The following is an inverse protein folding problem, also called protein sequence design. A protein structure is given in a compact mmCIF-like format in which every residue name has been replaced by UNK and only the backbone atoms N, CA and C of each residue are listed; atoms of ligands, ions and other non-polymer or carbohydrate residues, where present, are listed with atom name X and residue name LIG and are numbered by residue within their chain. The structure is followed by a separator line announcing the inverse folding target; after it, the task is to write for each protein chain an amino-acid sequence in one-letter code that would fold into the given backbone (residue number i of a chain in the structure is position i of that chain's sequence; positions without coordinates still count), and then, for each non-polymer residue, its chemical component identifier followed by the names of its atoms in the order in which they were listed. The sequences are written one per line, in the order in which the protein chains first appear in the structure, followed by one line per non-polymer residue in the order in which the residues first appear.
data_IF_709702964258
#
_entry.id   IF_709702964258
#
_cell.length_a   1.000
_cell.length_b   1.000
_cell.length_c   1.000
_cell.angle_alpha   90.00
_cell.angle_beta   90.00
_cell.angle_gamma   90.00
#
_symmetry.space_group_name_H-M   'P 1'
#
loop_
_entity.id
_entity.type
_entity.pdbx_description
1 polymer ?
#
# COMPACT_ATOMS: atom_id res chain seq x y z
N UNK A 1 -49.89 -14.19 7.66
CA UNK A 1 -49.97 -15.39 7.60
C UNK A 1 -49.97 -15.99 6.28
N UNK A 2 -48.70 -16.31 5.63
CA UNK A 2 -48.28 -16.91 4.15
C UNK A 2 -47.34 -17.36 4.38
N UNK A 3 -47.23 -18.86 4.12
CA UNK A 3 -46.19 -19.25 3.73
C UNK A 3 -45.22 -19.60 3.38
N UNK A 4 -44.09 -20.27 3.66
CA UNK A 4 -42.43 -20.18 2.60
C UNK A 4 -42.96 -21.10 1.48
N UNK A 5 -42.71 -20.71 0.39
CA UNK A 5 -42.41 -21.56 -1.32
C UNK A 5 -41.25 -21.93 -1.00
N UNK A 6 -41.13 -23.48 -1.19
CA UNK A 6 -40.07 -24.92 -1.30
C UNK A 6 -39.34 -24.10 -2.57
N UNK A 7 -37.86 -24.81 -2.14
CA UNK A 7 -37.12 -24.81 -3.09
C UNK A 7 -36.47 -25.89 -3.94
N UNK A 8 -36.70 -26.07 -5.10
CA UNK A 8 -36.74 -27.70 -5.75
C UNK A 8 -35.08 -28.14 -5.33
N UNK A 9 -35.34 -29.34 -5.04
CA UNK A 9 -33.99 -30.00 -4.72
C UNK A 9 -33.41 -31.15 -6.13
N UNK A 10 -32.57 -30.57 -6.67
CA UNK A 10 -31.59 -30.70 -7.87
C UNK A 10 -30.87 -32.50 -7.58
N UNK A 11 -31.49 -33.41 -7.96
CA UNK A 11 -31.18 -35.04 -7.70
C UNK A 11 -30.25 -35.12 -8.75
N UNK A 12 -29.08 -35.66 -7.62
CA UNK A 12 -27.42 -36.15 -8.28
C UNK A 12 -27.14 -37.25 -8.41
N UNK A 13 -28.25 -37.70 -9.00
CA UNK A 13 -28.31 -38.96 -10.04
C UNK A 13 -27.69 -39.08 -11.58
N UNK A 14 -27.33 -38.27 -12.38
CA UNK A 14 -27.13 -38.09 -13.64
C UNK A 14 -25.66 -38.04 -14.06
N UNK A 15 -24.88 -37.99 -13.10
CA UNK A 15 -23.33 -38.14 -13.47
C UNK A 15 -22.41 -39.37 -13.20
N UNK A 16 -22.96 -40.05 -13.26
CA UNK A 16 -22.22 -41.40 -13.30
C UNK A 16 -22.18 -42.57 -14.37
N UNK A 17 -22.03 -42.11 -15.67
CA UNK A 17 -22.11 -42.75 -16.67
C UNK A 17 -21.30 -42.17 -18.17
N UNK A 18 -20.17 -41.96 -17.98
CA UNK A 18 -18.91 -41.83 -18.84
C UNK A 18 -17.95 -41.60 -18.37
N UNK A 19 -17.20 -42.74 -18.24
CA UNK A 19 -15.86 -43.03 -17.68
C UNK A 19 -15.54 -44.59 -17.91
N UNK A 20 -15.23 -45.15 -19.14
CA UNK A 20 -15.57 -46.51 -19.20
C UNK A 20 -15.71 -47.55 -20.70
N UNK A 21 -14.52 -46.51 -21.70
CA UNK A 21 -14.55 -46.95 -22.90
C UNK A 21 -13.75 -46.22 -23.65
N UNK A 22 -12.36 -46.12 -23.24
CA UNK A 22 -11.21 -44.90 -24.01
C UNK A 22 -10.24 -45.58 -23.41
N UNK A 23 -9.64 -46.70 -22.39
CA UNK A 23 -8.99 -47.72 -21.93
C UNK A 23 -8.07 -48.63 -22.07
N UNK A 24 -8.92 -49.39 -23.80
CA UNK A 24 -8.41 -50.91 -23.99
C UNK A 24 -7.74 -50.66 -25.49
N UNK A 25 -7.30 -49.92 -26.16
CA UNK A 25 -6.86 -49.64 -27.85
C UNK A 25 -5.46 -49.07 -27.72
N UNK A 26 -4.92 -48.74 -26.55
CA UNK A 26 -3.37 -48.24 -26.11
C UNK A 26 -2.36 -48.98 -25.69
N UNK A 27 -2.64 -50.55 -25.33
CA UNK A 27 -2.13 -51.85 -24.76
C UNK A 27 -1.58 -52.56 -26.01
N UNK A 28 -1.94 -52.70 -26.94
CA UNK A 28 -1.16 -53.55 -28.04
C UNK A 28 -0.19 -53.09 -29.26
N UNK A 29 -0.17 -51.92 -28.98
CA UNK A 29 1.21 -51.45 -29.91
C UNK A 29 2.64 -51.32 -29.60
N UNK A 30 2.74 -51.62 -28.59
CA UNK A 30 4.10 -51.27 -27.54
C UNK A 30 4.80 -53.03 -27.91
N UNK A 31 4.52 -54.19 -27.68
CA UNK A 31 4.35 -55.06 -27.79
C UNK A 31 5.53 -55.85 -28.91
N UNK A 32 5.65 -55.31 -29.90
CA UNK A 32 5.97 -55.59 -31.27
C UNK A 32 7.17 -55.45 -31.84
N UNK A 33 8.00 -54.19 -30.98
CA UNK A 33 9.02 -53.68 -31.48
C UNK A 33 9.98 -53.58 -30.77
N UNK A 34 10.36 -54.36 -29.97
CA UNK A 34 10.93 -55.41 -28.82
C UNK A 34 11.52 -56.64 -29.05
N UNK A 35 11.20 -57.27 -30.05
CA UNK A 35 11.12 -58.75 -30.60
C UNK A 35 12.54 -58.65 -31.74
N UNK A 36 12.47 -57.66 -32.49
CA UNK A 36 12.94 -57.74 -33.85
C UNK A 36 14.77 -57.00 -33.78
N UNK A 37 15.05 -56.25 -32.46
CA UNK A 37 16.28 -56.16 -32.12
C UNK A 37 17.40 -56.77 -31.59
N UNK A 38 16.96 -57.87 -30.71
CA UNK A 38 17.55 -59.23 -30.47
C UNK A 38 17.82 -60.03 -31.01
N UNK A 39 18.11 -60.11 -32.26
CA UNK A 39 18.73 -61.16 -33.27
C UNK A 39 19.87 -60.83 -34.06
N UNK A 40 20.26 -59.45 -33.99
CA UNK A 40 20.78 -59.02 -34.87
C UNK A 40 22.43 -58.71 -34.13
N UNK A 41 22.85 -58.78 -33.08
CA UNK A 41 23.71 -58.86 -32.03
C UNK A 41 25.22 -59.76 -31.50
N UNK A 42 24.19 -61.57 -32.13
CA UNK A 42 25.01 -62.18 -31.29
C UNK A 42 25.42 -62.71 -32.31
N UNK A 43 25.90 -62.16 -33.61
CA UNK A 43 26.76 -63.16 -35.08
C UNK A 43 27.96 -62.21 -34.75
N UNK A 44 28.32 -61.71 -33.88
CA UNK A 44 29.39 -60.50 -34.45
C UNK A 44 30.69 -60.98 -33.59
N UNK A 45 30.79 -62.05 -32.40
CA UNK A 45 31.89 -61.97 -31.43
C UNK A 45 32.21 -64.10 -31.76
N UNK A 46 32.77 -63.87 -32.46
CA UNK A 46 32.87 -65.51 -33.11
C UNK A 46 33.84 -65.42 -33.90
N UNK A 47 35.28 -65.09 -33.96
CA UNK A 47 36.55 -65.00 -34.48
C UNK A 47 37.89 -64.61 -34.25
N UNK A 48 38.49 -64.60 -33.11
CA UNK A 48 39.78 -64.37 -33.14
C UNK A 48 40.51 -65.29 -31.89
N UNK A 49 41.64 -65.90 -32.16
CA UNK A 49 42.57 -67.11 -31.90
C UNK A 49 43.37 -66.23 -31.00
N UNK A 50 43.37 -67.95 -29.67
CA UNK A 50 44.63 -67.60 -29.07
C UNK A 50 46.01 -67.50 -28.80
N UNK A 51 46.66 -66.14 -29.09
CA UNK A 51 47.90 -66.16 -28.56
C UNK A 51 48.42 -65.91 -27.00
N UNK A 52 49.32 -67.08 -26.94
CA UNK A 52 50.19 -67.26 -25.19
C UNK A 52 50.60 -66.16 -24.64
N UNK A 53 50.43 -65.64 -23.43
CA UNK A 53 51.13 -64.78 -22.95
C UNK A 53 52.59 -64.67 -22.57
N UNK A 54 53.23 -63.89 -22.43
CA UNK A 54 54.74 -63.68 -22.39
C UNK A 54 54.99 -62.81 -21.19
N UNK A 55 55.02 -63.82 -20.47
CA UNK A 55 55.67 -63.29 -18.58
C UNK A 55 57.27 -62.46 -19.00
N UNK A 56 57.14 -61.32 -18.95
CA UNK A 56 57.78 -60.57 -18.56
C UNK A 56 58.17 -58.96 -18.80
N UNK A 57 57.17 -58.43 -17.88
CA UNK A 57 57.79 -57.06 -17.58
C UNK A 57 57.56 -56.72 -15.88
N UNK A 58 58.04 -55.75 -15.40
CA UNK A 58 58.23 -55.71 -13.81
C UNK A 58 57.29 -54.56 -13.13
N UNK A 59 56.38 -55.42 -12.67
CA UNK A 59 55.66 -54.62 -12.26
C UNK A 59 55.84 -53.96 -10.66
N UNK A 60 56.56 -52.86 -10.86
CA UNK A 60 56.67 -52.09 -10.19
C UNK A 60 57.88 -50.72 -9.87
N UNK A 61 56.75 -49.75 -10.72
CA UNK A 61 57.06 -48.16 -11.10
C UNK A 61 55.70 -47.13 -10.99
N UNK A 62 54.01 -48.23 -10.67
CA UNK A 62 52.63 -47.54 -10.80
C UNK A 62 52.30 -46.76 -9.53
N UNK A 63 53.03 -46.83 -8.58
CA UNK A 63 52.48 -46.36 -7.63
C UNK A 63 52.88 -44.51 -6.75
N UNK A 64 53.87 -43.75 -7.77
CA UNK A 64 54.42 -42.64 -7.46
C UNK A 64 54.09 -41.60 -8.43
N UNK A 65 53.10 -42.16 -9.47
CA UNK A 65 52.79 -40.69 -10.05
C UNK A 65 52.33 -39.87 -9.75
N UNK A 66 52.47 -38.91 -9.63
CA UNK A 66 51.75 -37.17 -8.88
C UNK A 66 50.44 -36.99 -9.62
N UNK A 67 49.37 -36.81 -9.24
CA UNK A 67 48.01 -36.70 -9.67
C UNK A 67 47.92 -35.36 -10.05
N UNK A 68 47.53 -35.11 -11.62
CA UNK A 68 47.41 -33.47 -11.86
C UNK A 68 46.29 -33.65 -11.50
N UNK A 69 45.98 -31.95 -10.75
CA UNK A 69 44.94 -31.95 -9.70
C UNK A 69 44.82 -30.02 -9.50
N UNK A 70 43.87 -29.18 -9.84
CA UNK A 70 43.36 -28.15 -9.59
C UNK A 70 43.48 -27.84 -8.22
N UNK A 71 44.28 -26.72 -7.76
CA UNK A 71 44.56 -26.18 -6.17
C UNK A 71 43.81 -25.00 -6.04
N UNK A 72 43.40 -24.97 -5.33
CA UNK A 72 42.77 -23.54 -4.71
C UNK A 72 43.27 -22.71 -3.12
N UNK A 73 43.51 -21.92 -3.06
CA UNK A 73 44.69 -21.26 -1.96
C UNK A 73 42.80 -20.83 -1.16
N UNK A 74 42.19 -20.72 0.29
CA UNK A 74 41.60 -20.79 0.68
C UNK A 74 41.46 -19.24 1.67
N UNK A 75 40.79 -18.38 0.87
CA UNK A 75 40.78 -17.00 1.58
C UNK A 75 39.73 -17.11 2.61
N UNK A 76 39.84 -15.58 3.44
CA UNK A 76 38.56 -15.51 4.54
C UNK A 76 37.80 -14.45 3.23
N UNK A 77 36.68 -15.02 3.20
CA UNK A 77 35.33 -14.66 2.26
C UNK A 77 34.50 -13.82 3.66
N UNK A 78 33.58 -13.21 3.04
CA UNK A 78 32.40 -12.78 4.19
C UNK A 78 31.32 -13.73 3.76
N UNK A 79 30.50 -14.54 4.66
CA UNK A 79 30.04 -15.49 4.76
C UNK A 79 28.36 -14.69 5.57
N UNK A 80 27.41 -14.78 4.89
CA UNK A 80 26.37 -14.68 5.44
C UNK A 80 25.03 -15.79 6.18
N UNK A 81 24.66 -15.14 6.96
CA UNK A 81 23.26 -15.96 7.45
C UNK A 81 22.02 -15.18 7.14
N UNK A 82 21.35 -15.75 6.40
CA UNK A 82 20.33 -15.56 6.06
C UNK A 82 18.99 -16.16 5.59
N UNK A 83 17.97 -15.72 5.62
CA UNK A 83 16.57 -17.13 5.36
C UNK A 83 15.79 -16.05 4.50
N UNK A 84 14.56 -16.64 3.68
CA UNK A 84 13.81 -16.61 2.73
C UNK A 84 13.10 -16.42 3.31
N UNK A 85 12.17 -15.61 2.72
CA UNK A 85 10.51 -15.08 3.17
C UNK A 85 9.64 -15.23 1.87
N UNK A 86 8.57 -15.48 1.83
CA UNK A 86 7.68 -14.97 0.49
C UNK A 86 6.73 -14.03 1.16
N UNK A 87 6.66 -12.72 0.41
CA UNK A 87 5.68 -11.75 0.61
C UNK A 87 5.69 -10.97 -0.08
N UNK A 88 4.27 -10.41 -0.06
CA UNK A 88 3.42 -9.55 -0.94
C UNK A 88 4.44 -8.14 -0.77
N UNK A 89 4.35 -7.35 -1.72
CA UNK A 89 4.59 -5.89 -2.04
C UNK A 89 3.38 -4.90 -1.73
N UNK A 90 3.72 -3.94 -1.05
CA UNK A 90 2.52 -2.90 -0.81
C UNK A 90 2.96 -1.97 -0.81
N UNK A 91 2.12 -0.83 -1.72
CA UNK A 91 2.27 0.80 -1.79
C UNK A 91 2.32 1.43 -0.36
N UNK A 92 2.90 2.21 -0.52
CA UNK A 92 2.75 3.24 0.68
C UNK A 92 1.62 4.29 1.11
N UNK A 93 1.33 4.63 -0.73
CA UNK A 93 -0.36 5.21 -0.23
C UNK A 93 -0.98 4.55 -1.22
N UNK A 94 -2.44 3.89 -0.87
CA UNK A 94 -3.19 3.60 -1.73
C UNK A 94 -4.70 4.46 -1.64
N UNK A 95 -4.97 4.95 -2.59
CA UNK A 95 -6.29 5.63 -1.98
C UNK A 95 -7.28 5.32 -3.06
N UNK A 96 -8.69 4.75 -2.43
CA UNK A 96 -10.07 4.11 -3.00
C UNK A 96 -10.73 6.13 -4.09
N UNK A 97 -10.87 6.05 -4.80
CA UNK A 97 -11.46 7.06 -4.73
C UNK A 97 -12.79 7.22 -4.86
N UNK A 98 -13.82 7.66 -4.47
CA UNK A 98 -15.08 7.75 -4.18
C UNK A 98 -15.45 9.42 -4.42
N UNK A 99 -16.78 9.74 -4.85
CA UNK A 99 -17.30 10.78 -5.02
C UNK A 99 -18.57 11.17 -3.88
N UNK A 100 -18.35 12.59 -3.16
CA UNK A 100 -18.84 12.97 -2.28
C UNK A 100 -20.03 13.05 -2.43
N UNK A 101 -20.44 13.06 -3.51
CA UNK A 101 -21.97 13.71 -4.14
C UNK A 101 -22.38 12.40 -5.07
N UNK A 102 -23.54 12.37 -5.17
CA UNK A 102 -24.67 11.57 -5.84
C UNK A 102 -24.71 12.58 -7.77
N UNK A 103 -24.33 11.50 -8.70
CA UNK A 103 -24.23 12.28 -9.95
C UNK A 103 -24.11 11.39 -11.00
N UNK A 104 -24.23 12.04 -12.12
CA UNK A 104 -23.87 11.21 -13.59
C UNK A 104 -22.58 11.45 -13.88
N UNK A 105 -21.69 10.97 -14.40
CA UNK A 105 -20.61 10.92 -14.69
C UNK A 105 -20.30 11.72 -15.90
N UNK A 106 -20.06 12.99 -16.09
CA UNK A 106 -19.62 13.37 -17.45
C UNK A 106 -18.89 13.67 -17.97
N UNK A 107 -17.80 13.51 -17.39
CA UNK A 107 -16.44 12.79 -18.24
C UNK A 107 -15.33 12.54 -17.45
N UNK A 108 -14.74 11.45 -17.74
CA UNK A 108 -13.46 10.87 -17.12
C UNK A 108 -11.95 11.71 -17.95
N UNK A 109 -11.36 12.48 -17.22
CA UNK A 109 -10.16 13.04 -18.08
C UNK A 109 -9.02 12.82 -17.91
N UNK A 110 -8.70 11.49 -17.24
CA UNK A 110 -7.88 10.94 -17.42
C UNK A 110 -7.26 9.31 -17.63
N UNK A 111 -6.86 8.71 -18.54
CA UNK A 111 -6.24 6.73 -18.36
C UNK A 111 -5.77 6.63 -17.18
N UNK A 112 -6.56 5.16 -17.45
CA UNK A 112 -5.88 3.82 -16.46
C UNK A 112 -4.48 3.87 -16.40
N UNK A 113 -3.76 3.74 -15.89
CA UNK A 113 -2.48 3.94 -15.98
C UNK A 113 -1.85 4.84 -15.66
N UNK A 114 -2.48 6.09 -16.33
CA UNK A 114 -1.58 7.70 -16.06
C UNK A 114 -0.68 8.22 -14.63
N UNK A 115 -0.01 8.26 -14.64
CA UNK A 115 0.18 9.24 -13.28
C UNK A 115 -0.20 10.56 -13.71
N UNK A 116 -0.23 10.81 -12.50
CA UNK A 116 -1.05 11.93 -11.78
C UNK A 116 -0.43 12.62 -10.58
N UNK A 117 -1.20 13.93 -10.49
CA UNK A 117 -0.06 14.76 -9.22
C UNK A 117 -1.69 14.84 -8.27
N UNK A 118 -1.41 15.26 -7.05
CA UNK A 118 -2.64 15.48 -5.98
C UNK A 118 -2.96 17.14 -6.75
N UNK A 119 -4.25 17.19 -6.55
CA UNK A 119 -5.27 18.21 -7.36
C UNK A 119 -5.72 18.05 -8.45
N UNK A 120 -4.78 16.93 -9.11
CA UNK A 120 -5.04 16.30 -10.66
C UNK A 120 -6.75 16.55 -11.03
N UNK A 121 -7.91 16.91 -11.85
CA UNK A 121 -8.94 16.69 -11.58
C UNK A 121 -9.04 15.23 -12.72
N UNK A 122 -9.91 14.10 -11.39
CA UNK A 122 -9.94 12.56 -12.54
C UNK A 122 -11.11 12.19 -13.51
N UNK A 123 -12.38 12.85 -12.75
CA UNK A 123 -13.59 12.91 -13.47
C UNK A 123 -14.16 13.86 -12.74
N UNK A 124 -15.35 14.58 -13.57
CA UNK A 124 -16.56 15.58 -13.41
C UNK A 124 -18.46 14.87 -13.41
N UNK A 125 -18.47 15.34 -12.28
CA UNK A 125 -20.49 14.94 -12.28
C UNK A 125 -21.13 15.74 -12.98
N UNK A 126 -22.45 15.82 -13.77
CA UNK A 126 -23.27 16.28 -13.77
C UNK A 126 -24.10 16.92 -12.81
N UNK A 127 -24.43 17.82 -12.44
CA UNK A 127 -25.44 18.65 -11.56
C UNK A 127 -26.38 19.86 -11.94
N UNK A 128 -27.44 18.61 -12.96
CA UNK A 128 -28.51 19.60 -13.17
C UNK A 128 -29.15 19.32 -11.78
N UNK A 129 -29.55 18.74 -10.82
CA UNK A 129 -30.13 18.78 -9.38
C UNK A 129 -29.19 20.20 -8.79
N UNK A 130 -27.83 19.78 -8.93
CA UNK A 130 -27.19 20.93 -7.60
C UNK A 130 -27.42 22.37 -8.17
N UNK A 131 -27.04 22.15 -9.59
CA UNK A 131 -27.58 23.86 -10.28
C UNK A 131 -28.99 23.89 -10.03
N UNK A 132 -30.20 23.63 -9.70
CA UNK A 132 -31.20 23.72 -9.43
C UNK A 132 -31.67 24.20 -7.93
N UNK A 133 -30.52 23.50 -7.11
CA UNK A 133 -30.85 23.85 -5.38
C UNK A 133 -30.14 25.47 -5.44
N UNK A 134 -29.06 25.13 -6.52
CA UNK A 134 -28.27 26.60 -6.01
C UNK A 134 -29.30 27.41 -6.12
N UNK A 135 -29.36 27.35 -7.62
CA UNK A 135 -30.65 28.81 -8.17
C UNK A 135 -31.91 29.19 -6.82
N UNK A 136 -32.11 28.06 -6.40
CA UNK A 136 -33.22 27.99 -5.63
C UNK A 136 -32.78 28.74 -4.29
N UNK A 137 -31.61 28.48 -3.88
CA UNK A 137 -30.93 29.63 -2.61
C UNK A 137 -30.65 30.54 -2.43
N UNK A 138 -30.16 30.81 -3.96
CA UNK A 138 -30.16 31.90 -4.43
C UNK A 138 -31.56 33.17 -4.23
N UNK A 139 -32.70 32.56 -4.84
CA UNK A 139 -33.73 33.11 -4.62
C UNK A 139 -34.49 33.05 -3.65
N UNK A 140 -33.98 32.48 -2.54
CA UNK A 140 -34.31 32.35 -1.21
C UNK A 140 -33.62 33.47 -0.71
N UNK A 141 -32.50 33.94 -0.52
CA UNK A 141 -31.27 34.83 0.00
C UNK A 141 -32.21 36.35 -0.99
N UNK A 142 -32.63 36.07 -2.32
CA UNK A 142 -33.33 37.58 -2.79
C UNK A 142 -34.02 37.97 -2.24
N UNK A 143 -35.52 36.90 -1.73
CA UNK A 143 -36.74 37.06 -1.35
C UNK A 143 -36.07 37.26 0.40
N UNK A 144 -35.35 37.13 0.94
CA UNK A 144 -35.13 37.58 2.36
C UNK A 144 -34.56 38.73 2.49
N UNK A 145 -33.59 38.91 1.48
CA UNK A 145 -33.04 40.83 1.14
C UNK A 145 -34.46 41.63 0.74
N UNK A 146 -35.09 41.10 0.18
CA UNK A 146 -36.32 42.31 0.26
C UNK A 146 -37.09 42.35 1.08
N UNK A 147 -37.54 41.28 2.03
CA UNK A 147 -37.90 41.15 3.52
C UNK A 147 -37.84 42.42 4.54
N UNK A 148 -35.75 42.71 4.19
CA UNK A 148 -35.23 43.14 4.76
C UNK A 148 -35.48 45.05 4.69
N UNK A 149 -35.61 45.10 3.65
CA UNK A 149 -35.90 46.42 2.94
C UNK A 149 -37.40 46.77 3.27
N UNK A 150 -38.19 45.98 3.27
CA UNK A 150 -39.62 46.55 3.50
C UNK A 150 -39.34 46.19 5.33
N UNK A 151 -38.86 45.91 6.56
CA UNK A 151 -38.90 45.74 7.19
C UNK A 151 -38.15 47.32 7.88
N UNK A 152 -36.57 47.56 7.28
CA UNK A 152 -36.39 48.99 6.80
C UNK A 152 -37.34 50.17 6.75
N UNK A 153 -37.94 50.27 5.96
CA UNK A 153 -38.72 50.90 5.70
C UNK A 153 -40.09 51.26 6.89
N UNK A 154 -40.41 50.11 6.93
CA UNK A 154 -41.26 50.17 8.36
C UNK A 154 -40.91 50.97 9.28
N UNK A 155 -39.25 50.67 9.78
CA UNK A 155 -38.53 51.58 11.27
C UNK A 155 -38.66 52.91 10.52
N UNK A 156 -38.01 53.28 9.31
CA UNK A 156 -38.22 54.27 8.84
C UNK A 156 -39.53 55.09 9.07
N UNK A 157 -40.74 54.76 8.73
CA UNK A 157 -42.05 54.81 8.97
C UNK A 157 -42.37 55.26 10.28
N UNK A 158 -42.17 54.07 11.36
CA UNK A 158 -42.27 54.54 12.52
C UNK A 158 -41.71 55.81 13.04
N UNK A 159 -40.21 55.83 12.94
CA UNK A 159 -39.35 56.94 13.59
C UNK A 159 -39.88 58.29 12.81
N UNK A 160 -40.32 58.47 11.77
CA UNK A 160 -40.48 59.64 11.09
C UNK A 160 -42.29 60.13 12.11
N UNK A 161 -43.11 58.67 12.27
CA UNK A 161 -44.40 59.41 13.00
C UNK A 161 -44.10 59.34 14.48
N UNK A 162 -42.78 58.82 15.27
CA UNK A 162 -42.42 59.18 16.53
C UNK A 162 -41.71 61.00 16.45
N UNK A 163 -40.87 61.15 15.48
CA UNK A 163 -40.81 62.58 15.29
C UNK A 163 -41.73 63.82 14.96
N UNK A 164 -43.22 63.55 14.50
CA UNK A 164 -44.32 63.83 14.38
C UNK A 164 -44.98 64.39 15.95
N UNK A 165 -44.70 63.06 16.30
CA UNK A 165 -45.64 63.09 17.72
C UNK A 165 -44.76 64.22 19.04
N UNK A 166 -43.18 63.51 19.00
CA UNK A 166 -42.39 64.64 19.71
C UNK A 166 -42.42 65.91 19.52
N UNK A 167 -42.66 66.59 18.21
CA UNK A 167 -43.10 68.21 17.93
C UNK A 167 -44.39 68.24 18.87
N UNK A 168 -45.73 67.74 18.96
CA UNK A 168 -46.46 67.75 19.41
C UNK A 168 -46.37 67.80 20.83
N UNK A 169 -45.48 66.70 21.36
CA UNK A 169 -44.93 67.52 23.06
C UNK A 169 -44.39 68.64 23.08
N UNK A 170 -43.80 69.04 22.51
CA UNK A 170 -42.91 70.24 22.21
C UNK A 170 -44.10 71.59 22.63
N UNK A 171 -45.00 71.47 21.39
CA UNK A 171 -45.81 72.31 21.13
C UNK A 171 -46.70 72.54 22.64
N UNK A 172 -47.40 70.74 23.25
CA UNK A 172 -48.33 71.41 24.52
C UNK A 172 -47.47 71.34 25.13
N UNK A 173 -46.43 71.39 25.30
CA UNK A 173 -45.14 71.90 26.26
C UNK A 173 -44.80 73.37 26.70
N UNK A 174 -45.07 73.77 25.29
CA UNK A 174 -44.91 75.22 25.33
C UNK A 174 -46.31 75.74 26.11
N UNK A 175 -47.34 75.58 25.70
CA UNK A 175 -48.28 75.89 25.77
C UNK A 175 -48.85 75.71 27.18
N UNK A 176 -48.57 74.58 27.91
CA UNK A 176 -48.64 74.66 29.28
C UNK A 176 -48.05 75.70 30.11
N UNK A 177 -46.57 75.93 30.16
CA UNK A 177 -45.77 76.67 30.51
C UNK A 177 -46.51 78.22 30.17
N UNK A 178 -47.02 78.62 28.97
CA UNK A 178 -47.51 79.82 28.77
C UNK A 178 -48.83 79.93 29.67
N UNK A 179 -49.72 79.04 29.61
CA UNK A 179 -50.80 78.82 30.68
C UNK A 179 -50.51 79.44 31.86
N UNK A 180 -49.80 78.34 32.41
CA UNK A 180 -49.00 78.28 33.90
C UNK A 180 -48.84 79.45 34.61
N UNK A 181 -48.22 80.46 33.51
CA UNK A 181 -47.84 81.90 33.36
C UNK A 181 -48.82 82.81 33.88
N UNK A 182 -49.53 82.74 32.50
CA UNK A 182 -51.01 83.60 32.56
C UNK A 182 -51.79 83.38 33.40
N UNK A 183 -52.01 82.09 34.27
CA UNK A 183 -52.54 81.95 35.65
C UNK A 183 -51.92 82.71 36.97
N UNK A 184 -50.75 82.24 37.09
CA UNK A 184 -50.16 82.66 38.14
C UNK A 184 -50.28 84.49 38.19
N UNK A 185 -49.88 85.10 37.13
CA UNK A 185 -50.56 86.73 36.77
C UNK A 185 -51.78 86.54 37.05
N UNK A 186 -53.11 86.11 37.73
CA UNK A 186 -54.47 85.94 37.36
C UNK A 186 -55.24 86.39 36.25
N UNK A 187 -54.34 86.48 35.21
CA UNK A 187 -55.01 86.44 33.97
C UNK A 187 -55.91 85.35 32.73
N UNK A 188 -55.98 84.50 33.59
CA UNK A 188 -56.48 82.71 33.31
C UNK A 188 -57.02 81.94 34.46
N UNK A 189 -57.91 81.06 34.41
CA UNK A 189 -58.80 80.49 35.54
C UNK A 189 -57.66 79.27 35.52
N UNK A 190 -57.80 78.95 36.41
CA UNK A 190 -57.02 77.31 36.77
C UNK A 190 -57.28 76.11 36.05
N UNK A 191 -58.46 76.03 35.76
CA UNK A 191 -59.33 75.29 35.14
C UNK A 191 -58.70 74.80 33.61
N UNK A 192 -58.40 76.23 32.79
CA UNK A 192 -57.52 75.89 31.75
C UNK A 192 -56.12 75.32 31.76
N UNK A 193 -55.20 75.74 33.31
CA UNK A 193 -53.85 75.07 33.32
C UNK A 193 -54.35 73.44 33.89
N UNK A 194 -55.48 73.07 34.29
CA UNK A 194 -55.72 71.46 34.66
C UNK A 194 -55.69 70.97 33.06
N UNK A 195 -56.51 71.67 32.23
CA UNK A 195 -57.13 71.08 30.85
C UNK A 195 -55.10 70.95 29.76
N UNK A 196 -54.87 72.20 30.30
CA UNK A 196 -53.36 72.52 29.55
C UNK A 196 -52.41 71.08 29.95
N UNK A 197 -52.73 70.91 31.23
CA UNK A 197 -51.94 69.49 31.96
C UNK A 197 -52.34 68.13 31.41
N UNK A 198 -53.53 68.08 31.19
CA UNK A 198 -53.90 66.96 30.60
C UNK A 198 -53.30 66.30 29.17
N UNK A 199 -53.71 67.56 28.62
CA UNK A 199 -53.08 67.67 27.24
C UNK A 199 -51.44 67.20 26.99
N UNK A 200 -50.85 67.88 27.67
CA UNK A 200 -49.62 68.02 27.74
C UNK A 200 -49.42 66.46 28.07
N UNK A 201 -50.04 65.63 29.51
CA UNK A 201 -49.59 64.60 29.95
C UNK A 201 -50.30 62.96 28.72
N UNK A 202 -51.11 63.79 28.15
CA UNK A 202 -51.51 62.78 26.92
C UNK A 202 -50.48 62.82 25.73
N UNK A 203 -50.09 63.94 25.29
CA UNK A 203 -49.09 64.25 23.87
C UNK A 203 -47.87 62.97 24.38
N UNK A 204 -47.60 63.34 26.04
CA UNK A 204 -46.72 62.50 26.44
C UNK A 204 -46.65 61.01 26.45
N UNK A 205 -48.17 60.52 26.92
CA UNK A 205 -48.00 59.31 26.53
C UNK A 205 -48.22 58.20 24.97
N UNK A 206 -48.45 59.69 23.94
CA UNK A 206 -48.57 59.12 22.82
C UNK A 206 -47.39 59.51 22.24
N UNK A 207 -46.21 59.82 23.29
CA UNK A 207 -44.60 59.95 22.21
C UNK A 207 -44.25 58.69 22.84
N UNK A 208 -44.67 58.05 24.40
CA UNK A 208 -43.89 56.89 24.70
C UNK A 208 -44.75 55.44 23.70
N UNK A 209 -45.97 55.59 23.48
CA UNK A 209 -46.31 54.77 22.26
C UNK A 209 -45.84 54.47 21.08
N UNK A 210 -45.80 55.61 20.53
CA UNK A 210 -44.51 55.84 19.36
C UNK A 210 -43.35 55.66 19.61
N UNK A 211 -42.37 55.44 20.92
CA UNK A 211 -41.44 55.10 20.77
C UNK A 211 -41.31 53.64 21.10
N UNK A 212 -42.63 53.08 21.57
CA UNK A 212 -42.38 51.05 21.46
C UNK A 212 -42.72 51.14 19.77
N UNK A 213 -43.35 51.90 19.43
CA UNK A 213 -43.20 51.12 18.08
C UNK A 213 -42.32 51.02 16.94
N UNK A 214 -41.66 52.38 17.09
CA UNK A 214 -40.08 52.26 16.63
C UNK A 214 -39.54 50.67 17.16
N UNK A 215 -38.86 50.68 18.72
CA UNK A 215 -38.72 50.02 19.57
C UNK A 215 -39.21 48.38 18.78
N UNK A 216 -40.80 48.08 17.89
CA UNK A 216 -41.17 47.24 17.60
C UNK A 216 -40.77 46.58 16.21
N UNK A 217 -40.56 47.75 14.92
CA UNK A 217 -40.05 48.17 14.07
C UNK A 217 -38.60 47.64 14.29
N UNK A 218 -37.81 47.96 14.99
CA UNK A 218 -36.26 47.42 15.11
C UNK A 218 -36.12 46.23 15.20
N UNK A 219 -37.16 46.04 16.44
CA UNK A 219 -37.18 44.03 16.52
C UNK A 219 -37.41 43.52 14.70
N UNK A 220 -37.94 44.27 14.23
CA UNK A 220 -38.67 43.25 13.03
C UNK A 220 -37.33 43.43 12.03
N UNK A 221 -36.77 44.98 12.39
CA UNK A 221 -34.89 44.84 11.79
C UNK A 221 -34.24 43.46 11.63
N UNK A 222 -33.58 43.44 13.21
CA UNK A 222 -33.03 42.45 13.64
C UNK A 222 -33.60 41.05 12.55
N UNK A 223 -34.97 40.79 13.03
CA UNK A 223 -35.39 39.25 12.70
C UNK A 223 -35.22 39.34 10.92
N UNK A 224 -35.33 40.57 10.19
CA UNK A 224 -35.31 40.34 8.90
C UNK A 224 -33.81 40.22 8.76
N UNK A 225 -33.00 40.80 9.09
CA UNK A 225 -31.36 40.39 9.14
C UNK A 225 -30.87 39.24 9.13
N UNK A 226 -31.41 38.82 10.51
CA UNK A 226 -31.12 37.09 10.72
C UNK A 226 -31.40 36.05 9.65
N UNK A 227 -32.54 36.13 9.13
CA UNK A 227 -33.39 35.83 8.02
C UNK A 227 -32.17 35.49 6.65
N UNK A 228 -31.85 36.93 6.31
CA UNK A 228 -31.10 37.15 5.49
C UNK A 228 -29.88 36.21 5.75
N UNK A 229 -29.36 36.22 6.93
CA UNK A 229 -27.95 35.45 7.17
C UNK A 229 -28.21 34.01 7.03
N UNK A 230 -29.30 33.74 7.29
CA UNK A 230 -29.63 32.39 6.98
C UNK A 230 -30.10 31.88 5.77
N UNK A 231 -30.69 32.16 4.86
CA UNK A 231 -30.79 32.14 3.00
C UNK A 231 -29.24 32.42 2.51
N UNK A 232 -28.24 33.27 3.50
CA UNK A 232 -27.12 33.12 2.86
C UNK A 232 -25.92 31.94 2.80
N UNK A 233 -26.18 31.35 4.26
CA UNK A 233 -25.77 30.34 4.72
C UNK A 233 -26.41 29.21 4.11
N UNK A 234 -27.04 29.38 3.36
CA UNK A 234 -28.07 28.33 2.83
C UNK A 234 -27.25 28.39 1.27
N UNK A 235 -27.38 29.53 0.50
CA UNK A 235 -27.02 29.56 -0.47
C UNK A 235 -24.96 28.86 -0.44
N UNK A 236 -24.20 29.20 0.61
CA UNK A 236 -22.57 28.75 0.66
C UNK A 236 -22.97 27.13 0.67
N UNK A 237 -23.87 26.85 1.52
CA UNK A 237 -24.04 24.97 1.37
C UNK A 237 -24.31 24.64 0.25
N UNK A 238 -25.42 25.24 -0.24
CA UNK A 238 -25.20 24.66 -1.64
C UNK A 238 -24.28 25.16 -3.33
N UNK A 239 -23.69 25.68 -2.43
CA UNK A 239 -22.00 26.32 -3.72
C UNK A 239 -21.39 25.26 -3.06
N UNK A 240 -20.84 24.62 -2.12
CA UNK A 240 -20.03 23.96 -1.99
C UNK A 240 -20.22 22.53 -2.63
N UNK A 241 -21.79 22.35 -2.56
CA UNK A 241 -22.35 21.36 -3.69
C UNK A 241 -21.60 21.09 -4.80
N UNK A 242 -21.84 22.20 -5.51
CA UNK A 242 -21.41 22.55 -6.89
C UNK A 242 -19.58 22.25 -6.88
N UNK A 243 -18.63 22.66 -6.24
CA UNK A 243 -17.77 22.37 -6.31
C UNK A 243 -17.14 20.89 -5.70
N UNK A 244 -17.97 20.32 -5.46
CA UNK A 244 -17.68 18.42 -5.45
C UNK A 244 -17.57 17.21 -6.34
N UNK A 245 -18.48 18.73 -7.81
CA UNK A 245 -18.42 18.37 -8.78
C UNK A 245 -17.14 17.55 -9.48
N UNK A 246 -16.07 18.25 -9.36
CA UNK A 246 -14.82 18.01 -9.84
C UNK A 246 -14.43 16.80 -8.64
N UNK A 247 -14.23 15.32 -9.43
CA UNK A 247 -13.93 14.44 -8.10
C UNK A 247 -11.89 14.36 -8.80
N UNK A 248 -11.04 15.04 -7.88
CA UNK A 248 -9.78 14.93 -7.93
C UNK A 248 -8.92 14.17 -7.52
N UNK A 249 -7.74 13.79 -7.71
CA UNK A 249 -6.49 13.19 -7.03
C UNK A 249 -6.37 13.42 -5.53
N UNK A 250 -6.21 13.09 -4.64
CA UNK A 250 -6.33 13.36 -3.03
C UNK A 250 -4.68 13.19 -3.20
N UNK A 251 -3.60 12.11 -3.53
CA UNK A 251 -2.45 12.10 -3.73
C UNK A 251 -1.94 11.84 -5.04
N UNK A 252 -0.43 11.94 -5.20
CA UNK A 252 0.24 12.10 -6.51
C UNK A 252 0.66 10.26 -6.32
N UNK A 253 0.19 9.75 -7.75
CA UNK A 253 0.51 8.47 -7.93
C UNK A 253 0.28 7.92 -9.30
N UNK A 254 -0.41 6.84 -9.28
CA UNK A 254 -0.44 5.98 -10.69
C UNK A 254 -2.11 5.69 -10.61
N UNK A 255 -2.90 5.95 -11.58
CA UNK A 255 -4.57 5.22 -11.76
C UNK A 255 -4.99 4.32 -12.22
N UNK A 256 -5.51 3.70 -10.81
CA UNK A 256 -5.65 2.24 -11.61
C UNK A 256 -6.74 2.21 -12.62
N UNK A 257 -7.64 0.85 -12.86
CA UNK A 257 -8.71 0.88 -13.51
C UNK A 257 -10.01 1.68 -12.97
N UNK A 258 -10.84 2.10 -14.05
CA UNK A 258 -12.20 2.93 -13.63
C UNK A 258 -13.21 1.54 -13.81
N UNK A 259 -14.03 1.29 -12.90
CA UNK A 259 -15.16 0.13 -12.97
C UNK A 259 -16.21 0.64 -13.03
N UNK A 260 -16.16 2.31 -13.60
CA UNK A 260 -17.46 3.14 -14.17
C UNK A 260 -17.21 3.70 -15.12
N UNK A 261 -18.10 4.07 -16.41
CA UNK A 261 -17.95 4.53 -17.18
C UNK A 261 -19.04 5.93 -17.59
N UNK A 262 -18.31 7.07 -18.41
CA UNK A 262 -18.86 7.97 -18.76
C UNK A 262 -20.39 7.88 -19.32
N UNK A 263 -21.46 8.64 -18.35
CA UNK A 263 -22.93 8.28 -18.53
C UNK A 263 -23.58 7.49 -17.42
N UNK A 264 -22.67 6.77 -16.86
CA UNK A 264 -23.25 6.54 -15.74
C UNK A 264 -23.34 7.30 -14.00
N UNK A 265 -24.69 6.36 -13.67
CA UNK A 265 -24.84 7.07 -12.78
C UNK A 265 -24.02 6.79 -11.05
N UNK A 266 -23.35 7.14 -10.29
CA UNK A 266 -22.54 7.52 -9.21
C UNK A 266 -23.18 8.12 -8.01
N UNK A 267 -23.29 6.94 -6.47
CA UNK A 267 -23.41 7.22 -6.01
C UNK A 267 -22.63 7.63 -4.61
N UNK A 268 -22.41 8.55 -3.61
CA UNK A 268 -21.74 8.72 -2.78
C UNK A 268 -20.98 7.53 -2.13
N UNK A 269 -19.57 7.54 -2.06
CA UNK A 269 -19.04 6.33 -1.56
C UNK A 269 -18.79 4.82 -2.58
N UNK A 270 -19.40 5.29 -3.62
CA UNK A 270 -19.08 4.38 -4.72
C UNK A 270 -17.66 4.61 -5.72
N UNK A 271 -17.01 3.12 -5.78
CA UNK A 271 -15.45 3.40 -6.12
C UNK A 271 -15.80 3.92 -7.94
N UNK A 272 -15.09 5.02 -7.78
CA UNK A 272 -14.72 5.54 -9.22
C UNK A 272 -13.34 4.53 -9.74
N UNK A 273 -12.50 5.28 -8.74
CA UNK A 273 -11.24 4.20 -9.11
C UNK A 273 -10.21 4.04 -8.04
N UNK A 274 -8.98 3.92 -7.86
CA UNK A 274 -7.78 3.48 -6.74
C UNK A 274 -6.68 4.42 -7.75
N UNK A 275 -6.15 5.19 -6.63
CA UNK A 275 -4.64 5.92 -7.22
C UNK A 275 -3.66 5.11 -6.06
N UNK A 276 -2.49 4.78 -6.51
CA UNK A 276 -1.53 4.01 -6.15
C UNK A 276 -0.25 4.97 -6.45
N UNK A 277 0.70 5.38 -5.18
CA UNK A 277 1.46 5.57 -5.25
C UNK A 277 2.55 4.32 -4.59
N UNK A 278 3.64 4.32 -6.00
CA UNK A 278 4.39 3.17 -6.56
C UNK A 278 5.83 3.61 -6.49
N UNK A 279 5.95 4.63 -6.07
CA UNK A 279 7.72 5.22 -5.95
C UNK A 279 8.96 4.13 -5.21
N UNK A 280 8.21 3.65 -3.85
CA UNK A 280 8.32 2.59 -3.16
C UNK A 280 7.49 1.96 -2.70
N UNK A 281 7.64 0.47 -2.24
CA UNK A 281 6.85 -0.30 -1.79
C UNK A 281 7.25 -0.79 -0.51
N UNK A 282 6.57 -1.21 0.49
CA UNK A 282 7.03 -1.75 1.32
C UNK A 282 6.51 -3.52 1.27
N UNK A 283 7.82 -4.74 1.17
CA UNK A 283 7.46 -6.38 1.58
C UNK A 283 6.94 -6.21 2.88
N UNK A 284 5.92 -6.77 2.69
CA UNK A 284 5.26 -7.20 4.12
C UNK A 284 5.54 -9.29 4.26
N UNK A 285 7.05 -8.95 5.60
CA UNK A 285 7.06 -10.18 5.64
C UNK A 285 7.25 -11.05 6.39
N UNK A 286 6.42 -12.66 7.12
CA UNK A 286 5.59 -13.16 8.36
C UNK A 286 7.22 -13.68 8.69
N UNK A 287 8.03 -12.95 9.85
CA UNK A 287 9.36 -13.61 10.47
C UNK A 287 8.92 -14.51 11.49
N UNK A 288 9.29 -15.77 11.60
CA UNK A 288 8.76 -16.59 12.86
C UNK A 288 9.48 -15.97 13.84
N UNK A 289 8.58 -16.24 15.10
CA UNK A 289 9.50 -15.64 16.10
C UNK A 289 10.09 -15.92 17.10
N UNK A 290 10.60 -16.99 16.85
CA UNK A 290 12.52 -18.13 17.21
C UNK A 290 13.19 -16.86 16.76
N UNK A 291 12.99 -15.81 15.43
CA UNK A 291 14.19 -15.14 14.78
C UNK A 291 13.84 -13.76 15.53
N UNK A 292 12.88 -13.50 16.40
CA UNK A 292 12.59 -12.15 16.94
C UNK A 292 13.89 -11.14 17.70
N UNK A 293 14.92 -12.33 17.71
CA UNK A 293 15.96 -11.51 18.99
C UNK A 293 16.80 -11.09 18.08
N UNK A 294 16.94 -11.65 16.60
CA UNK A 294 18.06 -10.97 15.40
C UNK A 294 17.21 -9.81 14.86
N UNK A 295 15.55 -10.09 14.70
CA UNK A 295 15.07 -9.24 14.08
C UNK A 295 14.91 -7.29 14.69
N UNK A 296 15.86 -6.77 13.78
CA UNK A 296 15.74 -5.03 13.93
C UNK A 296 15.28 -4.25 12.90
N UNK A 297 15.39 -3.40 13.05
CA UNK A 297 15.36 -2.12 12.27
C UNK A 297 16.32 -1.74 11.37
N UNK A 298 16.81 -1.88 10.77
CA UNK A 298 17.88 -1.59 9.41
C UNK A 298 18.62 -2.78 8.73
N UNK A 299 18.09 -4.19 9.40
CA UNK A 299 18.47 -5.09 8.91
C UNK A 299 18.32 -5.34 7.05
N UNK A 300 19.48 -5.31 6.39
CA UNK A 300 19.27 -5.31 5.05
C UNK A 300 18.47 -6.94 4.55
N UNK A 301 17.61 -6.48 3.04
CA UNK A 301 16.64 -7.20 2.37
C UNK A 301 16.54 -7.16 1.19
N UNK A 302 17.16 -8.30 0.55
CA UNK A 302 17.53 -8.52 -1.11
C UNK A 302 15.69 -9.29 -1.29
N UNK A 303 15.36 -8.27 -2.33
CA UNK A 303 14.19 -8.45 -3.21
C UNK A 303 14.70 -9.83 -4.37
N UNK A 304 14.27 -10.84 -4.26
CA UNK A 304 14.28 -11.63 -5.28
C UNK A 304 13.28 -12.55 -6.05
N UNK A 305 13.72 -12.39 -7.35
CA UNK A 305 12.23 -12.52 -8.69
C UNK A 305 12.30 -14.06 -7.85
N UNK A 306 10.85 -14.45 -7.57
CA UNK A 306 10.96 -16.19 -7.27
C UNK A 306 11.15 -17.17 -9.11
N UNK A 307 11.17 -16.33 -10.03
CA UNK A 307 11.32 -17.76 -11.07
C UNK A 307 12.84 -17.40 -11.68
N UNK A 308 13.43 -16.33 -11.90
CA UNK A 308 15.11 -16.39 -12.33
C UNK A 308 15.91 -16.38 -10.52
N UNK A 309 15.58 -16.50 -9.59
CA UNK A 309 16.15 -16.61 -8.26
C UNK A 309 17.08 -14.78 -8.49
N UNK A 310 17.20 -14.07 -9.60
CA UNK A 310 18.17 -13.09 -9.18
C UNK A 310 17.65 -12.34 -8.68
N UNK A 311 18.85 -11.05 -7.88
CA UNK A 311 18.25 -10.04 -6.83
C UNK A 311 17.48 -9.24 -7.76
N UNK A 312 16.15 -8.45 -7.67
CA UNK A 312 15.86 -7.50 -8.18
C UNK A 312 15.87 -6.54 -7.49
N UNK A 313 16.26 -5.90 -6.44
CA UNK A 313 16.12 -5.35 -5.33
C UNK A 313 16.69 -5.46 -4.14
N UNK A 314 17.42 -4.08 -3.13
CA UNK A 314 17.54 -4.16 -2.22
C UNK A 314 17.13 -3.36 -1.55
N UNK A 315 16.87 -3.55 -0.01
CA UNK A 315 16.38 -2.75 0.62
C UNK A 315 16.65 -2.76 2.40
N UNK A 316 15.72 -2.70 3.32
CA UNK A 316 15.59 -3.07 4.79
C UNK A 316 14.79 -2.86 5.11
N UNK A 317 14.97 -3.60 6.59
CA UNK A 317 13.82 -3.38 7.48
C UNK A 317 13.64 -2.34 8.27
N UNK A 318 12.09 -1.81 8.02
CA UNK A 318 11.82 -0.13 8.67
C UNK A 318 10.80 -0.12 9.27
N UNK A 319 10.04 -1.59 9.74
CA UNK A 319 8.98 -1.66 10.31
C UNK A 319 9.15 -2.92 11.35
N UNK A 320 8.84 -3.42 12.13
CA UNK A 320 8.42 -4.58 12.90
C UNK A 320 7.12 -4.33 13.94
N UNK A 321 6.02 -5.08 13.61
CA UNK A 321 4.57 -5.27 14.58
C UNK A 321 5.07 -5.53 15.68
N UNK A 322 4.71 -4.61 16.44
CA UNK A 322 4.72 -4.73 17.98
C UNK A 322 3.96 -6.05 18.30
N UNK A 323 2.88 -7.02 17.56
CA UNK A 323 2.35 -8.14 17.85
C UNK A 323 2.48 -8.92 17.67
N UNK A 324 2.87 -10.44 17.83
CA UNK A 324 2.98 -11.65 17.38
C UNK A 324 1.25 -11.74 16.52
N UNK A 325 1.65 -12.54 15.56
CA UNK A 325 0.07 -13.56 15.30
C UNK A 325 0.21 -14.48 16.12
N UNK A 326 -0.85 -14.42 17.04
CA UNK A 326 -1.08 -16.26 17.81
C UNK A 326 -1.04 -17.70 16.58
N UNK A 327 -2.01 -17.10 15.88
CA UNK A 327 -2.46 -18.08 14.96
C UNK A 327 -0.90 -18.26 14.13
N UNK A 328 -0.26 -18.10 13.90
CA UNK A 328 0.86 -18.19 12.33
C UNK A 328 2.21 -18.04 13.37
N UNK A 329 2.25 -18.06 14.63
CA UNK A 329 3.67 -17.68 15.54
C UNK A 329 4.14 -16.65 14.85
N UNK A 330 4.07 -15.95 14.18
CA UNK A 330 5.31 -15.46 13.50
C UNK A 330 4.75 -13.36 13.75
N UNK A 331 5.92 -12.76 13.36
CA UNK A 331 5.99 -11.10 13.77
C UNK A 331 5.77 -10.49 11.90
N UNK A 332 5.04 -9.48 12.00
CA UNK A 332 4.70 -8.97 10.56
C UNK A 332 6.02 -8.04 10.71
N UNK A 333 7.01 -7.46 9.56
CA UNK A 333 8.02 -6.74 9.10
C UNK A 333 8.15 -6.40 7.91
N UNK A 334 8.11 -5.37 7.82
CA UNK A 334 8.11 -4.71 6.15
C UNK A 334 9.58 -4.18 6.28
N UNK A 335 9.47 -4.58 4.90
CA UNK A 335 11.03 -4.08 4.40
C UNK A 335 10.87 -3.02 2.94
N UNK A 336 11.32 -2.05 3.08
CA UNK A 336 11.32 -1.13 2.23
C UNK A 336 12.33 -0.46 0.77
N UNK A 337 11.40 -1.35 -0.43
CA UNK A 337 12.11 -0.62 -1.73
C UNK A 337 11.75 0.30 -2.19
N UNK A 338 12.99 1.18 -2.92
CA UNK A 338 12.52 1.90 -3.77
C UNK A 338 12.07 1.53 -5.34
N UNK A 339 11.63 1.93 -6.17
CA UNK A 339 10.99 1.58 -7.01
C UNK A 339 10.95 2.62 -8.43
N UNK A 340 12.29 3.09 -8.64
CA UNK A 340 12.52 4.30 -9.71
C UNK A 340 12.29 3.89 -10.86
N UNK A 341 12.33 2.30 -11.21
CA UNK A 341 12.46 2.01 -12.53
C UNK A 341 10.93 2.00 -12.93
N UNK A 342 10.06 1.67 -11.74
CA UNK A 342 8.55 1.43 -11.95
C UNK A 342 8.11 -0.22 -12.30
N UNK A 343 9.02 -0.98 -11.71
CA UNK A 343 8.70 -2.44 -12.29
C UNK A 343 7.60 -3.27 -11.44
N UNK A 344 7.96 -2.67 -9.80
CA UNK A 344 7.40 -3.50 -8.85
C UNK A 344 6.35 -3.04 -8.47
N UNK A 345 5.07 -3.66 -8.55
CA UNK A 345 3.83 -3.45 -8.52
C UNK A 345 2.90 -4.18 -7.06
N UNK A 346 1.91 -2.89 -6.51
CA UNK A 346 1.13 -3.40 -5.47
C UNK A 346 0.70 -4.30 -5.84
N UNK A 347 1.06 -5.61 -4.37
CA UNK A 347 -0.16 -6.42 -4.80
C UNK A 347 0.87 -7.98 -5.02
N UNK A 348 2.13 -7.59 -5.76
CA UNK A 348 3.08 -8.53 -6.56
C UNK A 348 3.63 -9.44 -4.86
N UNK A 349 3.59 -10.71 -5.63
CA UNK A 349 4.14 -11.58 -4.30
C UNK A 349 5.69 -11.63 -4.66
N UNK A 350 6.47 -11.74 -4.57
CA UNK A 350 8.18 -11.72 -4.35
C UNK A 350 8.82 -12.44 -2.78
N UNK A 351 9.87 -12.65 -3.13
CA UNK A 351 10.57 -13.65 -1.77
C UNK A 351 11.59 -12.65 -1.76
N UNK A 352 11.55 -12.34 -0.23
CA UNK A 352 12.36 -11.10 0.63
C UNK A 352 13.42 -12.17 0.81
N UNK A 353 14.79 -12.05 1.21
CA UNK A 353 16.07 -12.46 1.65
C UNK A 353 16.66 -11.87 2.76
N UNK A 354 15.61 -11.74 4.27
CA UNK A 354 16.80 -10.80 5.16
C UNK A 354 17.55 -11.56 5.33
N UNK A 355 18.96 -10.67 5.49
CA UNK A 355 20.23 -10.90 5.89
C UNK A 355 20.82 -10.37 7.77
N UNK A 356 20.86 -11.58 8.12
CA UNK A 356 20.74 -11.63 9.49
C UNK A 356 22.26 -10.81 10.42
N UNK A 357 23.15 -11.59 9.85
CA UNK A 357 24.44 -11.61 10.18
C UNK A 357 25.44 -11.45 8.74
N UNK A 358 26.49 -10.93 8.77
CA UNK A 358 27.79 -11.04 7.86
C UNK A 358 28.83 -10.78 8.74
N UNK A 359 29.56 -12.27 8.46
CA UNK A 359 30.65 -12.72 9.44
C UNK A 359 31.88 -12.96 8.37
N UNK A 360 33.23 -12.79 8.41
CA UNK A 360 34.79 -13.59 8.07
C UNK A 360 33.99 -14.69 8.39
N UNK A 361 34.57 -15.42 7.57
CA UNK A 361 34.14 -16.87 7.30
C UNK A 361 35.12 -17.76 6.07
N UNK A 362 35.06 -18.55 5.85
CA UNK A 362 35.51 -19.58 4.80
C UNK A 362 34.58 -20.41 4.13
N UNK A 363 34.62 -19.89 2.73
CA UNK A 363 33.67 -20.38 1.17
C UNK A 363 34.76 -20.98 0.38
N UNK A 364 34.21 -22.45 0.37
CA UNK A 364 34.63 -23.34 -0.64
C UNK A 364 34.11 -24.09 -1.78
N UNK A 365 34.12 -24.30 -3.19
CA UNK A 365 33.88 -24.58 -3.99
C UNK A 365 33.05 -25.94 -3.69
N UNK A 366 31.89 -25.97 -4.05
CA UNK A 366 30.71 -27.32 -3.96
C UNK A 366 31.77 -28.32 -4.36
N UNK A 367 32.30 -28.50 -5.47
CA UNK A 367 32.91 -29.45 -5.96
C UNK A 367 34.53 -29.70 -5.13
N UNK A 368 34.72 -29.34 -4.12
CA UNK A 368 35.75 -29.55 -3.73
C UNK A 368 35.75 -30.52 -2.55
N UNK A 369 34.41 -30.73 -2.73
CA UNK A 369 33.64 -31.78 -1.23
C UNK A 369 33.43 -33.30 -1.51
N UNK A 370 34.45 -34.29 -0.94
CA UNK A 370 34.24 -35.26 -0.72
C UNK A 370 32.97 -35.80 0.29
N UNK A 371 32.17 -36.91 0.02
CA UNK A 371 31.49 -37.44 1.10
C UNK A 371 31.29 -38.81 1.24
N UNK A 372 31.93 -39.41 2.29
CA UNK A 372 32.05 -40.79 2.52
C UNK A 372 31.55 -41.19 4.03
N UNK A 373 30.48 -41.66 4.26
CA UNK A 373 30.00 -42.37 4.67
C UNK A 373 29.39 -41.33 5.60
N UNK A 374 28.59 -39.99 5.27
CA UNK A 374 27.96 -39.35 5.61
C UNK A 374 28.43 -38.46 5.80
N UNK A 375 29.94 -38.11 5.90
CA UNK A 375 31.08 -37.37 6.52
C UNK A 375 31.39 -36.05 5.37
N UNK A 376 31.32 -35.02 5.46
CA UNK A 376 31.98 -34.01 4.58
C UNK A 376 33.74 -33.99 4.90
N UNK A 377 34.58 -33.74 3.68
CA UNK A 377 35.83 -34.13 3.63
C UNK A 377 36.22 -33.17 2.90
N UNK A 378 37.59 -32.62 2.80
CA UNK A 378 38.82 -31.70 1.99
C UNK A 378 39.89 -32.54 1.60
N UNK A 379 40.21 -32.40 0.96
CA UNK A 379 41.99 -32.52 0.45
C UNK A 379 42.40 -31.60 0.41
N UNK A 380 43.23 -31.09 2.02
CA UNK A 380 44.23 -30.46 1.90
C UNK A 380 45.71 -30.13 1.32
N UNK A 381 46.41 -29.70 1.02
CA UNK A 381 47.38 -29.84 0.36
C UNK A 381 48.99 -29.85 1.45
N UNK A 382 49.61 -30.68 1.52
CA UNK A 382 51.17 -30.82 2.42
C UNK A 382 52.44 -30.50 1.81
N UNK A 383 53.36 -29.32 1.73
CA UNK A 383 54.81 -29.84 1.34
C UNK A 383 55.34 -30.92 1.99
N UNK A 384 55.57 -32.17 1.58
CA UNK A 384 56.54 -32.96 2.24
C UNK A 384 58.01 -33.02 1.72
N UNK A 385 59.01 -33.79 2.10
CA UNK A 385 60.25 -33.91 1.67
C UNK A 385 60.01 -35.47 1.41
N UNK A 386 59.63 -36.43 -0.25
CA UNK A 386 60.58 -37.85 -0.08
C UNK A 386 61.71 -37.84 -0.63
N UNK A 387 62.25 -39.00 -0.19
CA UNK A 387 63.69 -39.31 -0.95
C UNK A 387 64.74 -37.74 -1.26
N UNK A 388 64.42 -36.89 -0.64
CA UNK A 388 65.31 -35.31 -0.71
C UNK A 388 64.73 -34.32 -1.73
N UNK A 389 63.64 -34.58 -2.26
CA UNK A 389 62.41 -34.10 -3.17
C UNK A 389 61.61 -33.35 -2.66
N UNK A 390 61.45 -31.90 -2.85
CA UNK A 390 59.93 -31.48 -2.03
C UNK A 390 58.77 -32.16 -3.09
N UNK A 391 58.01 -32.63 -2.27
CA UNK A 391 56.43 -33.25 -2.89
C UNK A 391 55.48 -33.09 -2.18
N UNK A 392 53.88 -32.15 -3.20
CA UNK A 392 52.86 -32.29 -1.99
C UNK A 392 52.33 -33.20 -2.32
N UNK A 393 51.75 -33.76 -1.26
CA UNK A 393 50.73 -34.69 -0.54
C UNK A 393 49.31 -34.15 -0.32
N UNK A 394 48.23 -34.78 -0.46
CA UNK A 394 47.05 -34.40 0.18
C UNK A 394 46.85 -35.05 1.17
N UNK A 395 46.01 -34.55 2.43
CA UNK A 395 45.65 -34.98 3.60
C UNK A 395 44.28 -35.01 3.41
N UNK A 396 43.17 -35.88 3.69
CA UNK A 396 41.81 -36.01 3.89
C UNK A 396 41.71 -35.19 5.07
N UNK A 397 40.73 -34.53 5.50
CA UNK A 397 40.15 -33.42 6.49
C UNK A 397 39.00 -33.30 6.96
N UNK A 398 38.02 -33.57 7.73
CA UNK A 398 36.90 -33.65 8.00
C UNK A 398 36.64 -31.86 7.76
N UNK A 399 35.76 -31.78 7.51
CA UNK A 399 34.95 -30.55 7.38
C UNK A 399 33.52 -30.24 8.24
N UNK A 400 33.10 -29.25 9.12
CA UNK A 400 32.00 -29.27 8.92
C UNK A 400 31.47 -28.16 8.10
N UNK A 401 30.21 -28.47 7.22
CA UNK A 401 29.86 -27.09 6.44
C UNK A 401 28.61 -26.83 6.95
N UNK A 402 27.99 -25.27 7.02
CA UNK A 402 27.02 -24.37 6.92
C UNK A 402 26.28 -24.64 5.85
N UNK A 403 25.81 -23.42 5.53
CA UNK A 403 24.88 -22.92 4.19
C UNK A 403 25.71 -22.90 2.80
N UNK A 404 24.74 -23.13 2.10
CA UNK A 404 25.22 -22.76 0.29
C UNK A 404 24.88 -21.08 0.30
N UNK A 405 26.42 -20.70 -0.40
CA UNK A 405 26.32 -19.36 -0.83
C UNK A 405 26.85 -19.55 -2.15
N UNK A 406 25.89 -19.38 -2.94
CA UNK A 406 26.28 -19.68 -4.52
C UNK A 406 26.80 -20.73 -5.11
N UNK A 407 27.65 -20.61 -5.68
CA UNK A 407 28.76 -22.18 -5.77
C UNK A 407 29.23 -22.27 -4.60
N UNK A 408 29.72 -22.10 -3.46
CA UNK A 408 30.13 -22.55 -2.48
C UNK A 408 29.62 -22.98 -1.32
N UNK A 409 30.07 -23.67 -0.58
CA UNK A 409 29.87 -23.77 0.65
C UNK A 409 30.57 -23.25 2.05
N UNK A 410 29.43 -22.69 2.99
CA UNK A 410 30.54 -22.27 3.96
C UNK A 410 31.14 -23.36 5.10
N UNK A 411 32.23 -22.99 5.39
CA UNK A 411 32.91 -24.26 6.15
C UNK A 411 32.99 -23.43 7.54
N UNK A 412 32.14 -24.39 8.46
CA UNK A 412 32.10 -23.88 10.10
C UNK A 412 33.39 -24.65 10.79
N UNK A 413 33.91 -25.56 10.24
CA UNK A 413 35.42 -25.93 10.78
C UNK A 413 36.00 -26.78 10.27
N UNK A 414 36.87 -27.05 10.38
CA UNK A 414 38.15 -27.92 9.81
C UNK A 414 39.02 -27.42 8.83
N UNK A 415 39.01 -25.75 8.59
CA UNK A 415 39.95 -25.28 7.47
C UNK A 415 40.48 -23.98 8.24
N UNK A 416 41.00 -23.62 8.05
CA UNK A 416 42.12 -22.50 8.14
C UNK A 416 42.29 -21.63 6.69
N UNK A 417 41.84 -19.94 6.86
CA UNK A 417 42.58 -19.49 5.97
C UNK A 417 43.99 -19.29 5.49
N UNK A 418 44.09 -19.37 4.13
CA UNK A 418 45.74 -20.21 3.77
C UNK A 418 46.34 -20.96 3.34
N UNK A 419 45.19 -22.02 3.73
CA UNK A 419 45.71 -23.29 3.57
C UNK A 419 44.91 -23.72 2.02
N UNK A 420 45.45 -24.44 1.27
CA UNK A 420 45.51 -24.64 0.23
C UNK A 420 44.53 -25.94 -0.53
N UNK A 421 43.46 -25.93 -0.99
CA UNK A 421 42.50 -27.16 -1.11
C UNK A 421 42.86 -27.76 -2.42
N UNK A 422 42.50 -29.09 -2.46
CA UNK A 422 42.17 -29.71 -4.08
C UNK A 422 40.49 -29.09 -4.69
N UNK A 423 40.13 -28.77 -5.62
CA UNK A 423 39.19 -28.50 -6.37
C UNK A 423 38.77 -29.31 -7.75
N UNK A 424 39.84 -30.06 -7.83
CA UNK A 424 39.41 -31.31 -8.94
C UNK A 424 40.45 -32.65 -9.02
N UNK A 425 39.80 -33.31 -9.43
CA UNK A 425 40.25 -34.79 -9.47
C UNK A 425 40.02 -35.09 -8.07
N UNK A 426 39.37 -34.74 -7.10
CA UNK A 426 39.08 -35.74 -5.95
C UNK A 426 38.90 -36.83 -5.80
N UNK A 427 38.02 -37.28 -6.69
CA UNK A 427 37.89 -39.12 -6.57
C UNK A 427 38.49 -40.44 -6.66
N UNK A 428 39.91 -39.96 -7.22
CA UNK A 428 41.31 -40.76 -7.37
C UNK A 428 41.89 -40.26 -6.35
N UNK A 429 41.63 -38.95 -5.20
CA UNK A 429 42.42 -38.80 -3.94
C UNK A 429 42.27 -40.14 -2.90
N UNK A 430 43.53 -40.46 -2.46
CA UNK A 430 43.26 -40.85 -0.53
C UNK A 430 44.62 -40.44 0.13
N UNK A 431 44.36 -40.81 1.50
CA UNK A 431 45.07 -40.16 1.87
C UNK A 431 46.59 -39.93 1.78
N UNK A 432 47.40 -39.10 2.00
CA UNK A 432 49.31 -39.54 1.56
C UNK A 432 49.08 -39.28 -0.25
N UNK A 433 48.06 -39.30 -0.79
CA UNK A 433 48.32 -39.42 -2.13
C UNK A 433 49.49 -38.29 -2.76
N UNK A 434 50.09 -38.29 -3.79
CA UNK A 434 51.12 -37.01 -4.13
C UNK A 434 50.59 -37.02 -4.97
N UNK A 435 50.58 -35.28 -5.27
CA UNK A 435 49.64 -34.55 -6.30
C UNK A 435 50.63 -33.78 -7.08
N UNK A 436 50.48 -32.88 -7.94
CA UNK A 436 51.16 -32.17 -9.11
C UNK A 436 50.35 -30.69 -9.30
N UNK A 437 50.21 -30.28 -8.70
CA UNK A 437 48.96 -29.00 -8.76
C UNK A 437 49.44 -28.17 -10.12
N UNK A 438 48.27 -28.20 -10.85
CA UNK A 438 47.79 -27.41 -12.15
C UNK A 438 46.85 -26.08 -11.93
N UNK A 439 47.74 -24.69 -12.50
CA UNK A 439 47.03 -24.06 -12.21
C UNK A 439 45.81 -23.56 -12.88
#
# INVERSE_FOLDING_TARGET
METPKETPKIDSSALRKLSGQQGLLLGLGLGLVLAISGMAIFSYFGNQRSATPNQNAPAANARNAALPVQVQQVGTSTTEESSDFVGALEAQQKVTLQPQIQGRIEAILVSSGQRVQKGTPIASLSLDQTQANVASSVAAASAAQAGLKTAQAQLQQAQAQRTKVAANVQLQQTQFNRTQQLVAEGAQARQELDVARNNLQTAIADLQAADKQVAAAGAGVRQAQASVRQAQAGTAAAQVNVNLKRVVAPITGVVGEFPVKVGDYVNTGQTITTIVQNNALDLNLSVPSNRLKQLRIGLPVQLIDPTTQKVIGTGAVNYISPTVSANQQSILSKARFVNSQGRLRDGQYVQGRIIWSRQPGILIPTVAISRIGGQSFVFVTENTTVNGKPQQIVHQRLVRLGDIQGPNYQVLDGLKPGETIVTSGILKLREGTPIQPQS
#
